data_IF_371776226029
#
_entry.id   IF_371776226029
#
_cell.length_a   1.000
_cell.length_b   1.000
_cell.length_c   1.000
_cell.angle_alpha   90.00
_cell.angle_beta   90.00
_cell.angle_gamma   90.00
#
_symmetry.space_group_name_H-M   'P 1'
#
loop_
_entity.id
_entity.type
_entity.pdbx_description
1 polymer ?
#
# COMPACT_ATOMS: atom_id res chain seq x y z
N UNK A 1 -17.26 60.27 -38.12
CA UNK A 1 -17.93 59.06 -37.95
C UNK A 1 -17.04 57.44 -37.40
N UNK A 2 -17.92 57.49 -36.67
CA UNK A 2 -17.26 56.16 -36.13
C UNK A 2 -18.25 54.81 -37.05
N UNK A 3 -17.38 53.53 -37.31
CA UNK A 3 -18.03 52.87 -38.39
C UNK A 3 -18.65 51.58 -37.42
N UNK A 4 -19.68 51.90 -37.60
CA UNK A 4 -21.13 50.95 -36.52
C UNK A 4 -20.68 49.45 -36.83
N UNK A 5 -20.02 49.16 -37.63
CA UNK A 5 -19.48 47.88 -38.20
C UNK A 5 -18.27 47.16 -37.58
N UNK A 6 -17.96 47.84 -36.33
CA UNK A 6 -16.69 47.08 -35.78
C UNK A 6 -17.18 46.10 -34.47
N UNK A 7 -18.56 46.47 -34.15
CA UNK A 7 -18.93 45.64 -33.37
C UNK A 7 -20.01 44.56 -33.17
N UNK A 8 -19.69 43.95 -34.10
CA UNK A 8 -19.92 42.85 -34.81
C UNK A 8 -19.45 41.72 -35.34
N UNK A 9 -17.83 41.84 -34.93
CA UNK A 9 -17.02 40.55 -35.34
C UNK A 9 -17.33 39.76 -34.50
N UNK A 10 -17.37 38.49 -35.33
CA UNK A 10 -17.57 36.95 -34.25
C UNK A 10 -16.40 36.66 -33.65
N UNK A 11 -16.53 36.80 -32.19
CA UNK A 11 -15.55 36.53 -31.70
C UNK A 11 -14.68 35.08 -32.57
N UNK A 12 -13.47 35.08 -32.79
CA UNK A 12 -12.74 34.06 -33.01
C UNK A 12 -12.41 33.46 -32.02
N UNK A 13 -13.40 32.93 -31.22
CA UNK A 13 -12.83 31.95 -29.99
C UNK A 13 -12.09 30.98 -30.38
N UNK A 14 -12.31 30.07 -31.64
CA UNK A 14 -12.06 28.84 -31.78
C UNK A 14 -10.82 28.78 -32.43
N UNK A 15 -9.87 29.69 -33.08
CA UNK A 15 -8.63 29.23 -33.42
C UNK A 15 -7.40 29.73 -32.60
N UNK A 16 -7.48 31.25 -32.26
CA UNK A 16 -6.41 31.66 -31.41
C UNK A 16 -5.66 31.19 -30.27
N UNK A 17 -6.86 30.85 -29.14
CA UNK A 17 -6.27 29.74 -28.17
C UNK A 17 -5.86 28.29 -28.22
N UNK A 18 -6.06 28.28 -29.53
CA UNK A 18 -5.65 26.32 -29.90
C UNK A 18 -4.00 26.88 -30.65
N UNK A 19 -3.99 27.82 -31.36
CA UNK A 19 -2.36 28.45 -31.46
C UNK A 19 -1.82 28.35 -30.43
N UNK A 20 -1.98 28.78 -29.39
CA UNK A 20 -0.79 29.44 -28.22
C UNK A 20 -0.54 27.97 -27.34
N UNK A 21 -1.83 27.15 -27.33
CA UNK A 21 -1.93 25.95 -26.57
C UNK A 21 -0.88 24.88 -27.51
N UNK A 22 -0.68 24.92 -28.91
CA UNK A 22 -0.15 23.90 -29.99
C UNK A 22 0.93 24.58 -29.73
N UNK A 23 1.52 25.76 -30.05
CA UNK A 23 2.75 26.12 -29.58
C UNK A 23 3.54 25.54 -28.35
N UNK A 24 2.84 25.49 -27.48
CA UNK A 24 3.56 25.57 -26.26
C UNK A 24 3.24 24.09 -25.88
N UNK A 25 2.88 22.73 -26.69
CA UNK A 25 2.94 21.33 -26.71
C UNK A 25 4.14 21.33 -27.82
N UNK A 26 4.70 22.06 -28.81
CA UNK A 26 5.50 21.87 -29.78
C UNK A 26 6.90 22.57 -28.78
N UNK A 27 6.62 23.44 -27.77
CA UNK A 27 7.75 23.68 -27.44
C UNK A 27 8.53 22.64 -26.47
N UNK A 28 7.25 22.02 -25.87
CA UNK A 28 7.78 21.19 -24.76
C UNK A 28 8.06 19.62 -25.29
N UNK A 29 7.71 19.55 -26.74
CA UNK A 29 8.24 18.07 -27.29
C UNK A 29 9.28 19.04 -27.49
N UNK A 30 9.82 19.67 -27.70
CA UNK A 30 11.33 20.16 -28.35
C UNK A 30 11.99 19.84 -27.09
N UNK A 31 11.63 20.24 -25.50
CA UNK A 31 12.22 20.82 -24.89
C UNK A 31 12.53 19.37 -23.92
N UNK A 32 11.70 18.26 -23.79
CA UNK A 32 11.52 16.66 -23.46
C UNK A 32 12.60 16.29 -24.31
N UNK A 33 12.77 16.36 -25.72
CA UNK A 33 13.72 15.99 -26.65
C UNK A 33 15.20 16.18 -26.74
N UNK A 34 15.42 17.13 -26.32
CA UNK A 34 16.77 17.69 -25.46
C UNK A 34 16.95 16.45 -24.94
N UNK A 35 18.98 16.68 -24.76
CA UNK A 35 19.53 16.21 -24.13
C UNK A 35 19.21 16.25 -22.45
N UNK A 36 19.36 17.57 -21.88
CA UNK A 36 18.30 17.62 -20.58
C UNK A 36 17.51 17.30 -20.16
N UNK A 37 16.55 17.32 -20.80
CA UNK A 37 15.05 16.56 -21.10
C UNK A 37 14.63 15.29 -20.75
N UNK A 38 15.61 14.17 -21.84
CA UNK A 38 16.18 12.95 -21.21
C UNK A 38 16.62 12.52 -20.28
N UNK A 39 17.72 13.63 -20.09
CA UNK A 39 18.47 13.27 -19.07
C UNK A 39 17.57 12.96 -17.38
N UNK A 40 16.74 13.95 -17.36
CA UNK A 40 15.63 14.22 -16.24
C UNK A 40 14.69 13.23 -16.54
N UNK A 41 14.16 12.50 -17.42
CA UNK A 41 13.30 11.49 -17.44
C UNK A 41 13.83 10.27 -17.26
N UNK A 42 14.87 10.05 -17.56
CA UNK A 42 15.41 9.04 -17.02
C UNK A 42 16.01 8.96 -15.45
N UNK A 43 16.12 9.98 -14.88
CA UNK A 43 16.66 10.59 -13.77
C UNK A 43 15.01 9.79 -12.48
N UNK A 44 14.12 10.81 -13.38
CA UNK A 44 12.79 10.23 -13.05
C UNK A 44 12.39 8.96 -12.73
N UNK A 45 12.96 7.95 -13.87
CA UNK A 45 12.28 6.82 -13.88
C UNK A 45 13.32 5.89 -12.99
N UNK A 46 14.65 6.06 -12.39
CA UNK A 46 15.00 5.97 -11.35
C UNK A 46 14.75 6.20 -10.31
N UNK A 47 14.49 6.80 -9.63
CA UNK A 47 14.36 7.94 -8.24
C UNK A 47 12.51 7.46 -7.90
N UNK A 48 12.08 7.73 -8.96
CA UNK A 48 10.66 7.71 -8.19
C UNK A 48 10.06 6.33 -9.02
N UNK A 49 9.95 6.34 -10.26
CA UNK A 49 9.02 5.31 -10.84
C UNK A 49 9.43 3.71 -10.69
N UNK A 50 10.67 3.56 -10.42
CA UNK A 50 11.52 2.35 -9.79
C UNK A 50 10.80 2.00 -8.69
N UNK A 51 11.01 3.16 -7.38
CA UNK A 51 10.87 2.67 -6.07
C UNK A 51 9.77 2.66 -5.94
N UNK A 52 8.35 3.24 -6.53
CA UNK A 52 6.96 3.18 -6.44
C UNK A 52 6.60 1.75 -7.31
N UNK A 53 7.28 1.31 -8.02
CA UNK A 53 7.14 -0.15 -9.30
C UNK A 53 6.46 -0.81 -7.97
N UNK A 54 6.62 -1.98 -7.15
CA UNK A 54 5.97 -2.83 -6.20
C UNK A 54 4.53 -2.00 -6.04
N UNK A 55 4.52 -1.07 -5.55
CA UNK A 55 3.62 -0.17 -5.12
C UNK A 55 2.52 0.10 -5.77
N UNK A 56 2.71 -0.24 -6.86
CA UNK A 56 1.75 -0.26 -8.46
C UNK A 56 1.60 -1.32 -8.86
N UNK A 57 2.18 -2.22 -8.95
CA UNK A 57 2.12 -3.18 -8.98
C UNK A 57 1.20 -4.35 -8.85
N UNK A 58 1.75 -4.32 -7.17
CA UNK A 58 1.58 -5.10 -6.20
C UNK A 58 0.24 -4.62 -5.11
N UNK A 59 0.11 -3.53 -5.25
CA UNK A 59 -0.32 -2.28 -4.17
C UNK A 59 -1.55 -1.98 -4.92
N UNK A 60 -1.97 -2.77 -6.07
CA UNK A 60 -3.51 -2.02 -7.13
C UNK A 60 -3.31 -0.82 -7.54
N UNK A 61 -2.46 0.16 -7.07
CA UNK A 61 -2.75 1.73 -7.41
C UNK A 61 -2.99 1.84 -9.06
N UNK A 62 -2.32 0.64 -9.76
CA UNK A 62 -2.59 0.91 -10.89
C UNK A 62 -4.25 0.85 -12.02
N UNK A 63 -4.91 0.18 -10.46
CA UNK A 63 -6.18 0.12 -11.32
C UNK A 63 -7.15 0.54 -9.83
N UNK A 64 -7.52 1.89 -9.35
CA UNK A 64 -8.21 2.45 -8.24
C UNK A 64 -9.77 3.05 -8.86
N UNK A 65 -10.64 2.43 -8.60
CA UNK A 65 -12.21 2.25 -8.48
C UNK A 65 -12.47 3.82 -7.70
N UNK A 66 -11.84 5.16 -7.91
CA UNK A 66 -12.19 5.92 -7.07
C UNK A 66 -12.50 6.93 -7.90
N UNK A 67 -13.65 7.93 -7.72
CA UNK A 67 -13.90 9.29 -8.79
C UNK A 67 -13.07 10.45 -8.44
N UNK A 68 -12.89 11.03 -8.98
CA UNK A 68 -12.29 12.26 -8.46
C UNK A 68 -10.73 12.43 -8.27
N UNK A 69 -10.03 13.48 -8.66
CA UNK A 69 -9.19 13.73 -8.86
C UNK A 69 -8.09 13.67 -7.16
N UNK A 70 -8.90 14.09 -6.58
CA UNK A 70 -8.75 14.31 -5.09
C UNK A 70 -8.40 13.05 -4.24
N UNK A 71 -9.79 12.70 -4.61
CA UNK A 71 -9.92 10.97 -3.87
C UNK A 71 -8.93 9.98 -4.43
N UNK A 72 -8.43 10.59 -5.92
CA UNK A 72 -7.26 9.20 -6.56
C UNK A 72 -5.96 9.63 -5.65
N UNK A 73 -5.94 10.95 -5.23
CA UNK A 73 -4.71 11.47 -4.43
C UNK A 73 -4.57 11.11 -3.17
N UNK A 74 -5.96 11.30 -2.69
CA UNK A 74 -5.74 10.57 -1.18
C UNK A 74 -4.99 8.99 -0.78
N UNK A 75 -5.94 8.00 -1.76
CA UNK A 75 -5.88 7.09 -1.69
C UNK A 75 -4.15 6.23 -2.05
N UNK A 76 -3.81 7.33 -3.15
CA UNK A 76 -2.46 7.53 -3.29
C UNK A 76 -1.67 7.70 -2.25
N UNK A 77 -1.65 8.56 -1.71
CA UNK A 77 -0.83 9.06 -0.46
C UNK A 77 -0.84 7.86 0.60
N UNK A 78 -2.01 7.48 1.40
CA UNK A 78 -2.10 6.20 2.50
C UNK A 78 -1.38 5.15 1.98
N UNK A 79 -1.41 4.68 0.60
CA UNK A 79 -0.56 3.48 0.16
C UNK A 79 0.63 3.86 0.04
N UNK A 80 1.36 4.51 0.02
CA UNK A 80 2.75 5.12 -0.36
C UNK A 80 3.11 5.25 1.14
N UNK A 81 2.26 5.49 2.31
CA UNK A 81 2.52 5.95 3.84
C UNK A 81 2.62 4.43 4.32
N UNK A 82 1.45 3.52 3.62
CA UNK A 82 1.92 2.14 3.89
C UNK A 82 2.94 1.36 3.96
N UNK A 83 3.16 1.40 2.87
CA UNK A 83 4.62 0.78 2.27
C UNK A 83 5.92 1.50 2.73
N UNK A 84 6.04 2.82 3.32
CA UNK A 84 7.31 3.17 3.65
C UNK A 84 7.09 3.10 5.21
N UNK A 85 6.32 3.14 6.02
CA UNK A 85 5.85 2.06 7.01
C UNK A 85 6.34 0.77 7.34
N UNK A 86 5.77 0.42 6.36
CA UNK A 86 5.81 -1.38 6.23
C UNK A 86 7.82 -1.40 6.14
N UNK A 87 8.74 -0.59 5.12
CA UNK A 87 9.81 -0.60 4.79
C UNK A 87 10.73 -0.15 6.50
N UNK A 88 10.15 0.93 6.60
CA UNK A 88 10.61 1.71 8.11
C UNK A 88 10.39 0.48 9.22
N UNK A 89 9.62 -0.60 9.64
CA UNK A 89 9.19 -1.31 10.30
C UNK A 89 10.25 -2.44 9.80
N UNK A 90 10.49 -2.59 9.13
CA UNK A 90 11.47 -4.06 8.37
C UNK A 90 12.85 -3.70 8.77
N UNK A 91 13.06 -2.56 8.95
CA UNK A 91 14.21 -1.93 9.17
C UNK A 91 14.63 -2.04 10.70
N UNK A 92 14.01 -1.34 11.28
CA UNK A 92 13.93 -1.28 13.11
C UNK A 92 13.43 -2.95 13.55
N UNK A 93 12.52 -3.37 13.32
CA UNK A 93 11.75 -4.61 13.87
C UNK A 93 12.42 -5.78 13.48
N UNK A 94 12.84 -5.77 11.72
CA UNK A 94 12.89 -6.88 11.52
C UNK A 94 11.95 -7.43 10.96
N UNK A 95 11.13 -7.88 11.22
CA UNK A 95 9.60 -8.19 10.67
C UNK A 95 8.94 -7.10 9.58
N UNK A 96 9.03 -7.82 8.33
CA UNK A 96 8.88 -7.06 7.12
C UNK A 96 6.84 -6.98 6.83
N UNK A 97 5.94 -8.06 6.91
CA UNK A 97 4.76 -8.10 6.74
C UNK A 97 3.74 -7.67 7.58
N UNK A 98 3.02 -6.84 7.62
CA UNK A 98 1.68 -6.52 8.07
C UNK A 98 1.44 -7.53 9.24
N UNK A 99 1.00 -8.50 8.83
CA UNK A 99 0.83 -9.59 9.11
C UNK A 99 1.75 -10.59 10.41
N UNK A 100 3.10 -10.63 10.64
CA UNK A 100 3.84 -10.44 11.27
C UNK A 100 3.44 -9.38 12.70
N UNK A 101 3.47 -8.11 12.20
CA UNK A 101 3.37 -7.22 13.30
C UNK A 101 1.97 -7.44 13.97
N UNK A 102 0.70 -7.47 13.13
CA UNK A 102 -0.87 -7.86 13.02
C UNK A 102 -0.47 -9.13 13.87
N UNK A 103 0.20 -10.76 14.42
CA UNK A 103 0.04 -11.81 14.64
C UNK A 103 1.01 -10.90 16.21
N UNK A 104 1.91 -10.19 16.31
CA UNK A 104 2.60 -9.64 17.30
C UNK A 104 1.74 -8.53 18.54
N UNK A 105 0.91 -7.87 17.39
CA UNK A 105 -0.05 -7.05 18.02
C UNK A 105 -0.96 -7.62 18.59
N UNK A 106 -1.83 -8.99 17.82
CA UNK A 106 -3.15 -9.59 18.30
C UNK A 106 -2.53 -10.48 19.64
N UNK A 107 -1.30 -11.56 19.60
CA UNK A 107 -0.50 -11.88 20.56
C UNK A 107 -0.20 -11.11 22.09
N UNK A 108 0.23 -10.09 22.00
CA UNK A 108 0.14 -8.51 22.95
C UNK A 108 -0.78 -8.64 23.81
N UNK A 109 -1.79 -8.17 22.79
CA UNK A 109 -3.27 -7.73 22.99
C UNK A 109 -4.18 -8.68 23.74
N UNK A 110 -3.81 -10.21 23.68
CA UNK A 110 -4.64 -11.24 23.83
C UNK A 110 -3.74 -11.57 25.50
N UNK A 111 -2.38 -11.28 25.34
CA UNK A 111 -1.83 -11.39 26.75
C UNK A 111 -2.17 -10.62 27.56
N UNK A 112 -2.19 -9.11 27.76
CA UNK A 112 -2.73 -7.46 27.67
C UNK A 112 -4.15 -8.31 28.33
N UNK A 113 -5.55 -8.64 27.53
CA UNK A 113 -6.49 -8.84 28.11
C UNK A 113 -6.45 -10.34 28.83
N UNK A 114 -5.32 -10.98 28.79
CA UNK A 114 -5.03 -12.28 29.89
C UNK A 114 -4.91 -11.65 31.45
N UNK A 115 -3.53 -10.87 31.39
CA UNK A 115 -3.30 -10.31 32.55
C UNK A 115 -4.51 -9.35 33.03
N UNK A 116 -5.56 -8.72 32.22
CA UNK A 116 -6.32 -8.32 32.75
C UNK A 116 -7.78 -9.49 33.13
N UNK A 117 -7.92 -10.21 32.54
CA UNK A 117 -8.62 -10.87 33.25
C UNK A 117 -8.27 -12.38 34.23
N UNK A 118 -7.03 -11.91 35.38
CA UNK A 118 -7.44 -12.36 36.30
C UNK A 118 -7.60 -11.40 37.35
N UNK A 119 -9.10 -11.85 37.86
CA UNK A 119 -9.66 -11.47 38.75
C UNK A 119 -9.24 -12.49 40.04
N UNK A 120 -8.66 -11.96 41.00
CA UNK A 120 -8.11 -12.76 42.26
C UNK A 120 -8.88 -14.31 42.77
N UNK A 121 -7.76 -15.18 42.98
CA UNK A 121 -8.02 -16.30 43.37
C UNK A 121 -9.07 -16.15 44.22
N UNK A 122 -10.19 -17.76 44.69
CA UNK A 122 -10.23 -18.18 46.24
C UNK A 122 -9.58 -19.72 46.16
N UNK A 123 -9.21 -19.84 47.15
CA UNK A 123 -8.72 -21.92 47.56
C UNK A 123 -9.96 -22.57 47.78
N UNK A 124 -9.98 -23.83 47.88
CA UNK A 124 -9.39 -24.74 48.73
C UNK A 124 -10.64 -25.78 48.42
N UNK A 125 -10.84 -27.03 49.27
CA UNK A 125 -9.68 -28.33 49.63
C UNK A 125 -9.42 -29.15 48.44
N UNK A 126 -9.07 -30.35 48.46
CA UNK A 126 -8.47 -31.60 47.92
C UNK A 126 -9.16 -32.69 48.89
N UNK A 127 -10.24 -33.45 48.57
CA UNK A 127 -10.54 -34.78 48.70
C UNK A 127 -10.52 -35.99 47.73
N UNK A 128 -9.45 -36.87 47.80
CA UNK A 128 -9.22 -37.77 47.39
C UNK A 128 -10.15 -38.70 47.60
N UNK A 129 -10.25 -39.86 46.64
CA UNK A 129 -10.37 -41.01 46.94
C UNK A 129 -11.03 -41.49 45.12
N UNK A 130 -11.24 -42.65 44.44
CA UNK A 130 -9.99 -43.80 44.42
C UNK A 130 -10.85 -44.46 43.00
N UNK A 131 -9.45 -44.77 42.25
CA UNK A 131 -9.24 -46.15 41.40
C UNK A 131 -10.39 -46.10 40.25
N UNK A 132 -9.98 -46.56 38.58
CA UNK A 132 -8.65 -47.47 38.44
C UNK A 132 -8.13 -47.43 36.89
N UNK A 133 -7.38 -47.43 36.20
CA UNK A 133 -6.88 -47.53 34.64
C UNK A 133 -7.10 -48.80 34.54
N UNK A 134 -8.12 -48.51 33.19
CA UNK A 134 -8.61 -49.49 32.10
C UNK A 134 -7.71 -48.93 30.72
N UNK A 135 -6.12 -49.97 30.44
CA UNK A 135 -5.91 -50.01 29.52
C UNK A 135 -6.55 -50.23 28.29
N UNK A 136 -5.90 -49.37 27.30
CA UNK A 136 -5.99 -49.97 25.82
C UNK A 136 -5.07 -48.90 25.23
N UNK A 137 -4.03 -49.40 23.90
CA UNK A 137 -2.98 -49.78 23.36
C UNK A 137 -3.67 -49.05 21.68
N UNK A 138 -2.39 -48.64 21.30
CA UNK A 138 -1.56 -47.15 20.67
C UNK A 138 -2.57 -47.31 19.33
N UNK A 139 -2.51 -46.18 18.85
CA UNK A 139 -1.93 -45.80 16.62
C UNK A 139 -1.11 -44.15 16.48
N UNK A 140 0.07 -45.36 16.63
CA UNK A 140 1.19 -43.94 16.08
C UNK A 140 0.23 -43.50 14.37
N UNK A 141 -0.25 -42.15 14.56
CA UNK A 141 -0.37 -41.87 13.13
C UNK A 141 0.66 -40.35 12.24
N UNK A 142 1.63 -41.38 12.26
CA UNK A 142 3.28 -40.00 11.84
C UNK A 142 2.23 -40.09 10.49
N UNK A 143 2.71 -38.33 9.91
CA UNK A 143 2.51 -38.05 8.51
C UNK A 143 2.95 -36.56 8.52
N UNK A 144 4.27 -36.99 8.66
CA UNK A 144 5.11 -35.93 8.07
C UNK A 144 5.00 -34.44 7.45
N UNK A 145 6.21 -33.63 8.24
CA UNK A 145 6.93 -32.43 8.08
C UNK A 145 6.50 -32.68 6.34
N UNK A 146 5.90 -31.95 5.41
CA UNK A 146 5.74 -31.29 4.10
C UNK A 146 6.65 -29.70 3.92
N UNK A 147 8.13 -29.85 4.17
CA UNK A 147 8.99 -29.01 3.66
C UNK A 147 8.84 -28.42 2.33
N UNK A 148 8.88 -27.29 1.90
CA UNK A 148 9.02 -26.39 0.88
C UNK A 148 8.10 -26.24 0.01
N UNK A 149 8.12 -25.24 -0.93
CA UNK A 149 8.48 -24.47 -1.96
C UNK A 149 8.72 -23.12 -1.88
N UNK A 150 8.67 -22.12 -1.98
CA UNK A 150 9.97 -21.59 -3.47
C UNK A 150 9.15 -20.86 -3.98
N UNK A 151 9.11 -19.42 -3.63
CA UNK A 151 8.62 -18.51 -4.59
C UNK A 151 9.50 -17.18 -4.09
N UNK A 152 10.40 -16.60 -4.99
CA UNK A 152 10.67 -15.86 -5.68
C UNK A 152 10.23 -14.38 -5.34
#
# INVERSE_FOLDING_TARGET
>A
MCDPTSLNRPADGGRAGKREAQAAVYANRQRIGGRRGKQLLRRRGELVERTFAHAYETGALRRLYVRGKENVHKRLLLQAAACNLALLLRKIIGAGTPRALQDVVTILFFHLMCLISTPKATAVPPRALHVAPDTASPSTCSMKTRCQKSWI
#
